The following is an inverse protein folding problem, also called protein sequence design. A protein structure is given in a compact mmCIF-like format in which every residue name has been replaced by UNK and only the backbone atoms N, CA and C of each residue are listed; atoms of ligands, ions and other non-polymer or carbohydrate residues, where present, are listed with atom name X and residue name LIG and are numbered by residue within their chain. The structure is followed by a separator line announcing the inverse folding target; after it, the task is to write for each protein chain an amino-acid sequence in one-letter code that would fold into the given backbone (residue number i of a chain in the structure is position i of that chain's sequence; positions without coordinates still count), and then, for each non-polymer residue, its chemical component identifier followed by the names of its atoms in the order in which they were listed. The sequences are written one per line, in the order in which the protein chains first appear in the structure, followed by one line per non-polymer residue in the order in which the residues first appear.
data_IF_379003183292
#
_entry.id   IF_379003183292
#
_cell.length_a   1.000
_cell.length_b   1.000
_cell.length_c   1.000
_cell.angle_alpha   90.00
_cell.angle_beta   90.00
_cell.angle_gamma   90.00
#
_symmetry.space_group_name_H-M   'P 1'
#
loop_
_entity.id
_entity.type
_entity.pdbx_description
1 polymer ?
#
# COMPACT_ATOMS: atom_id res chain seq x y z
N UNK A 1 -76.04 -39.39 -53.18
CA UNK A 1 -74.55 -38.76 -52.90
C UNK A 1 -74.17 -36.97 -53.38
N UNK A 2 -73.95 -36.59 -51.96
CA UNK A 2 -73.89 -35.53 -52.39
C UNK A 2 -72.62 -35.26 -51.36
N UNK A 3 -71.44 -35.00 -51.63
CA UNK A 3 -70.91 -34.79 -50.50
C UNK A 3 -70.68 -33.06 -50.21
N UNK A 4 -70.55 -32.58 -48.01
CA UNK A 4 -69.96 -31.75 -48.11
C UNK A 4 -69.09 -31.95 -47.06
N UNK A 5 -68.02 -31.33 -47.91
CA UNK A 5 -66.42 -31.13 -46.97
C UNK A 5 -66.65 -30.16 -46.56
N UNK A 6 -66.80 -29.55 -45.44
CA UNK A 6 -66.50 -28.56 -44.01
C UNK A 6 -64.90 -28.79 -43.88
N UNK A 7 -64.12 -29.14 -44.00
CA UNK A 7 -62.46 -29.58 -43.57
C UNK A 7 -61.85 -28.05 -43.71
N UNK A 8 -62.08 -27.05 -45.35
CA UNK A 8 -61.47 -26.14 -45.37
C UNK A 8 -62.27 -24.81 -44.09
N UNK A 9 -63.32 -24.66 -43.70
CA UNK A 9 -63.63 -23.33 -43.08
C UNK A 9 -62.99 -23.53 -41.71
N UNK A 10 -62.53 -25.05 -41.01
CA UNK A 10 -62.04 -25.36 -39.84
C UNK A 10 -60.80 -24.77 -40.09
N UNK A 11 -59.97 -25.58 -40.83
CA UNK A 11 -58.76 -25.26 -41.17
C UNK A 11 -58.26 -24.00 -41.31
N UNK A 12 -59.34 -23.33 -41.97
CA UNK A 12 -59.15 -21.60 -41.81
C UNK A 12 -59.26 -20.88 -40.54
N UNK A 13 -60.44 -21.45 -39.72
CA UNK A 13 -60.19 -20.73 -38.35
C UNK A 13 -59.49 -21.29 -37.51
N UNK A 14 -59.00 -22.33 -37.56
CA UNK A 14 -57.50 -22.38 -36.91
C UNK A 14 -56.04 -21.83 -37.53
N UNK A 15 -56.02 -21.68 -38.81
CA UNK A 15 -55.53 -21.05 -39.17
C UNK A 15 -55.00 -19.16 -38.34
N UNK A 16 -56.01 -18.90 -38.94
CA UNK A 16 -56.91 -17.44 -38.26
C UNK A 16 -56.38 -17.08 -36.60
N UNK A 17 -57.18 -18.43 -36.15
CA UNK A 17 -56.72 -18.58 -34.30
C UNK A 17 -55.09 -18.54 -34.29
N UNK A 18 -54.42 -19.43 -35.28
CA UNK A 18 -53.16 -19.15 -34.75
C UNK A 18 -52.18 -18.01 -35.60
N UNK A 19 -52.85 -17.54 -36.14
CA UNK A 19 -51.78 -16.11 -36.66
C UNK A 19 -52.49 -15.25 -35.65
N UNK A 20 -53.83 -15.21 -35.25
CA UNK A 20 -54.08 -13.90 -33.64
C UNK A 20 -53.20 -14.19 -32.91
N UNK A 21 -52.96 -15.99 -32.68
CA UNK A 21 -52.18 -15.92 -31.19
C UNK A 21 -50.67 -15.59 -31.60
N UNK A 22 -50.09 -15.69 -32.67
CA UNK A 22 -48.90 -15.56 -33.30
C UNK A 22 -48.95 -14.05 -32.99
N UNK A 23 -49.64 -13.39 -33.42
CA UNK A 23 -49.49 -11.58 -33.89
C UNK A 23 -49.38 -10.84 -32.04
N UNK A 24 -50.86 -11.47 -31.62
CA UNK A 24 -50.83 -10.83 -29.85
C UNK A 24 -49.35 -11.56 -29.26
N UNK A 25 -49.06 -12.57 -29.57
CA UNK A 25 -47.63 -12.84 -28.82
C UNK A 25 -46.18 -11.97 -29.08
N UNK A 26 -46.59 -11.64 -30.77
CA UNK A 26 -45.67 -10.61 -31.09
C UNK A 26 -45.89 -9.46 -30.38
N UNK A 27 -47.01 -8.79 -30.33
CA UNK A 27 -47.49 -7.54 -29.47
C UNK A 27 -46.67 -7.50 -28.25
N UNK A 28 -47.22 -8.43 -27.17
CA UNK A 28 -46.81 -9.02 -26.01
C UNK A 28 -44.99 -8.84 -26.14
N UNK A 29 -44.25 -9.17 -26.77
CA UNK A 29 -42.89 -9.51 -27.17
C UNK A 29 -42.56 -8.01 -27.47
N UNK A 30 -43.11 -7.46 -28.38
CA UNK A 30 -42.90 -5.72 -28.64
C UNK A 30 -43.18 -4.89 -27.34
N UNK A 31 -43.88 -5.02 -26.60
CA UNK A 31 -44.57 -4.17 -25.78
C UNK A 31 -43.36 -4.49 -24.78
N UNK A 32 -42.99 -5.60 -24.56
CA UNK A 32 -41.73 -6.02 -23.37
C UNK A 32 -40.81 -5.84 -23.33
N UNK A 33 -40.32 -5.50 -25.00
CA UNK A 33 -39.01 -5.57 -25.21
C UNK A 33 -38.52 -3.54 -25.39
N UNK A 34 -40.13 -2.92 -25.04
CA UNK A 34 -40.30 -1.47 -25.51
C UNK A 34 -40.25 -1.14 -24.03
N UNK A 35 -40.54 -1.54 -23.30
CA UNK A 35 -40.89 -1.26 -21.34
C UNK A 35 -39.60 -1.70 -20.86
N UNK A 36 -38.68 -3.05 -21.54
CA UNK A 36 -37.31 -3.08 -21.46
C UNK A 36 -36.28 -2.03 -21.34
N UNK A 37 -36.79 -1.55 -22.84
CA UNK A 37 -35.76 -0.34 -23.44
C UNK A 37 -35.67 1.19 -22.36
N UNK A 38 -37.40 1.28 -22.27
CA UNK A 38 -37.72 2.23 -21.08
C UNK A 38 -36.67 2.45 -19.95
N UNK A 39 -37.39 1.47 -19.39
CA UNK A 39 -36.23 0.58 -18.33
C UNK A 39 -34.72 0.91 -18.24
N UNK A 40 -34.31 0.54 -19.37
CA UNK A 40 -32.87 0.82 -19.63
C UNK A 40 -32.09 2.26 -19.92
N UNK A 41 -33.24 3.40 -20.35
CA UNK A 41 -33.29 4.77 -19.96
C UNK A 41 -33.24 4.87 -19.03
N UNK A 42 -34.01 4.80 -18.41
CA UNK A 42 -34.16 5.42 -16.42
C UNK A 42 -33.39 5.04 -15.97
N UNK A 43 -32.53 3.98 -16.02
CA UNK A 43 -31.49 3.11 -15.14
C UNK A 43 -30.11 4.16 -15.94
N UNK A 44 -30.14 4.20 -17.02
CA UNK A 44 -29.41 5.26 -17.39
C UNK A 44 -29.19 6.78 -16.80
N UNK A 45 -30.64 6.97 -17.49
CA UNK A 45 -30.83 8.59 -16.52
C UNK A 45 -30.53 8.33 -15.03
N UNK A 46 -30.68 7.20 -14.60
CA UNK A 46 -30.25 6.95 -12.64
C UNK A 46 -28.77 7.32 -12.53
N UNK A 47 -28.45 6.71 -13.65
CA UNK A 47 -26.97 6.71 -13.49
C UNK A 47 -25.83 7.97 -13.55
N UNK A 48 -26.92 8.62 -14.48
CA UNK A 48 -26.05 10.04 -14.40
C UNK A 48 -26.77 11.17 -13.46
N UNK A 49 -27.60 11.04 -13.14
CA UNK A 49 -28.20 12.10 -12.15
C UNK A 49 -27.29 11.27 -10.76
N UNK A 50 -27.11 10.16 -10.64
CA UNK A 50 -26.19 9.54 -9.39
C UNK A 50 -24.75 10.70 -9.40
N UNK A 51 -24.14 10.54 -10.85
CA UNK A 51 -23.17 10.66 -11.12
C UNK A 51 -22.75 12.43 -11.17
N UNK A 52 -24.20 13.17 -11.23
CA UNK A 52 -24.35 14.25 -11.40
C UNK A 52 -24.48 15.20 -9.52
N UNK A 53 -24.84 14.15 -8.94
CA UNK A 53 -25.28 14.36 -7.31
C UNK A 53 -23.95 14.32 -6.87
N UNK A 54 -23.18 13.32 -7.24
CA UNK A 54 -21.25 12.65 -6.70
C UNK A 54 -20.77 14.52 -6.96
N UNK A 55 -20.99 14.86 -8.36
CA UNK A 55 -20.13 15.67 -8.80
C UNK A 55 -20.98 16.88 -8.25
N UNK A 56 -22.31 17.13 -7.77
CA UNK A 56 -22.51 18.12 -7.28
C UNK A 56 -21.98 18.26 -5.78
N UNK A 57 -21.75 17.17 -4.79
CA UNK A 57 -21.26 16.68 -3.61
C UNK A 57 -19.94 16.91 -3.44
N UNK A 58 -19.17 16.70 -4.56
CA UNK A 58 -17.61 17.04 -4.43
C UNK A 58 -17.51 18.60 -4.52
N UNK A 59 -18.28 19.55 -5.46
CA UNK A 59 -18.12 20.41 -5.77
C UNK A 59 -18.57 20.96 -4.38
N UNK A 60 -19.55 20.97 -3.54
CA UNK A 60 -20.02 21.48 -2.56
C UNK A 60 -19.02 21.32 -1.52
N UNK A 61 -18.25 20.35 -0.96
CA UNK A 61 -17.30 20.18 -0.36
C UNK A 61 -16.14 20.80 -0.75
N UNK A 62 -15.32 21.06 -1.85
CA UNK A 62 -15.04 21.58 -2.35
C UNK A 62 -14.88 23.44 -1.63
N UNK A 63 -16.01 23.96 -2.17
CA UNK A 63 -16.87 25.07 -1.67
C UNK A 63 -16.67 25.36 -0.20
N UNK A 64 -17.21 24.41 0.27
CA UNK A 64 -17.04 24.50 2.34
C UNK A 64 -15.36 24.36 2.41
N UNK A 65 -14.56 23.67 1.86
CA UNK A 65 -13.20 23.83 2.32
C UNK A 65 -12.71 25.28 1.85
N UNK A 66 -12.56 25.66 0.54
CA UNK A 66 -12.71 26.93 -0.22
C UNK A 66 -12.79 28.06 1.59
N UNK A 67 -14.40 28.05 2.03
CA UNK A 67 -14.85 28.83 2.87
C UNK A 67 -14.13 29.02 4.45
N UNK A 68 -14.17 27.97 4.42
CA UNK A 68 -13.46 27.37 5.62
C UNK A 68 -11.54 27.98 5.87
N UNK A 69 -11.06 27.57 4.44
CA UNK A 69 -10.06 28.21 4.34
C UNK A 69 -9.95 29.91 4.55
N UNK A 70 -11.05 30.65 4.04
CA UNK A 70 -11.21 31.96 3.83
C UNK A 70 -11.21 32.29 5.50
N UNK A 71 -12.24 31.56 5.88
CA UNK A 71 -12.15 32.26 7.56
C UNK A 71 -11.19 31.71 8.53
N UNK A 72 -10.09 30.78 7.91
CA UNK A 72 -9.10 30.62 8.81
C UNK A 72 -8.03 31.69 8.28
N UNK A 73 -7.87 32.25 7.24
CA UNK A 73 -7.16 33.68 6.47
C UNK A 73 -7.27 34.64 7.46
N UNK A 74 -8.66 34.66 7.56
CA UNK A 74 -9.23 35.96 8.06
C UNK A 74 -8.79 36.02 9.88
N UNK A 75 -8.77 35.21 10.29
CA UNK A 75 -8.53 34.89 11.67
C UNK A 75 -6.95 35.01 11.95
N UNK A 76 -6.27 34.41 10.98
CA UNK A 76 -4.63 34.50 11.25
C UNK A 76 -4.58 35.98 11.10
N UNK A 77 -5.18 36.53 9.70
CA UNK A 77 -4.80 37.98 9.44
C UNK A 77 -5.05 38.73 11.02
N UNK A 78 -6.42 38.94 11.73
CA UNK A 78 -6.58 39.46 12.50
C UNK A 78 -5.60 39.26 13.93
N UNK A 79 -5.05 37.56 14.10
CA UNK A 79 -3.90 37.38 15.27
C UNK A 79 -2.38 38.25 14.93
N UNK A 80 -2.73 38.26 13.57
CA UNK A 80 -0.84 38.50 13.26
C UNK A 80 -0.67 40.16 13.20
N UNK A 81 -2.44 40.65 12.63
CA UNK A 81 -1.79 42.28 13.05
C UNK A 81 -2.11 42.52 14.27
N UNK A 82 -3.18 41.78 15.26
CA UNK A 82 -3.17 42.06 16.69
C UNK A 82 -1.14 41.38 17.67
N UNK A 83 -0.88 40.58 17.12
CA UNK A 83 0.67 40.39 17.58
C UNK A 83 1.88 41.18 16.99
N UNK A 84 1.83 42.15 15.86
CA UNK A 84 2.49 43.08 15.13
C UNK A 84 2.06 43.75 16.20
N UNK A 85 1.14 44.67 17.11
CA UNK A 85 0.67 45.77 17.34
C UNK A 85 1.41 45.22 19.08
N UNK A 86 1.32 44.26 19.80
CA UNK A 86 1.76 43.61 20.52
C UNK A 86 3.73 43.81 21.06
N UNK A 87 4.23 43.18 19.34
CA UNK A 87 5.32 43.26 19.41
C UNK A 87 6.16 44.72 19.62
N UNK A 88 5.15 45.58 18.71
CA UNK A 88 5.32 47.27 18.38
C UNK A 88 5.45 48.08 19.38
N UNK A 89 4.85 47.31 20.46
CA UNK A 89 4.08 48.51 21.53
C UNK A 89 5.32 48.25 22.80
N UNK A 90 6.11 49.64 23.08
CA UNK A 90 7.15 49.64 24.41
C UNK A 90 6.87 49.24 25.87
N UNK A 91 5.41 49.01 25.67
CA UNK A 91 5.09 48.57 27.42
C UNK A 91 4.92 47.20 27.32
N UNK A 92 5.37 46.02 26.42
CA UNK A 92 5.60 44.72 26.64
C UNK A 92 5.98 43.87 27.35
N UNK A 93 5.49 43.33 28.30
CA UNK A 93 6.78 42.48 29.01
C UNK A 93 7.69 41.62 27.97
N UNK A 94 6.96 41.61 26.59
CA UNK A 94 8.01 40.34 25.87
C UNK A 94 9.40 40.68 25.98
N UNK A 95 10.87 39.94 25.67
CA UNK A 95 12.01 40.11 25.77
C UNK A 95 11.88 40.71 24.27
N UNK A 96 13.34 41.47 23.34
CA UNK A 96 13.01 41.67 21.92
C UNK A 96 13.61 40.18 21.44
N UNK A 97 14.17 39.47 22.19
CA UNK A 97 14.86 37.95 21.57
C UNK A 97 13.22 37.33 20.85
N UNK A 98 12.62 36.96 22.09
CA UNK A 98 11.23 36.39 22.16
C UNK A 98 10.54 36.97 20.76
N UNK A 99 10.26 38.23 20.75
CA UNK A 99 9.73 39.03 19.72
C UNK A 99 9.76 38.94 18.32
N UNK A 100 11.30 39.08 18.24
CA UNK A 100 12.00 38.55 16.90
C UNK A 100 12.00 37.13 16.71
N UNK A 101 11.53 35.87 17.31
CA UNK A 101 11.69 34.64 17.28
C UNK A 101 10.15 34.41 16.76
N UNK A 102 9.27 35.22 17.72
CA UNK A 102 8.07 35.02 17.02
C UNK A 102 7.44 35.62 15.59
N UNK A 103 7.66 36.74 15.52
CA UNK A 103 7.64 37.63 14.47
C UNK A 103 7.89 37.07 13.37
N UNK A 104 9.42 36.06 13.18
CA UNK A 104 10.02 34.92 12.48
C UNK A 104 9.71 33.94 11.87
N UNK A 105 8.54 32.84 13.34
CA UNK A 105 7.58 32.44 13.11
C UNK A 105 6.52 32.32 12.41
N UNK A 106 5.98 33.31 12.15
CA UNK A 106 4.97 33.73 11.39
C UNK A 106 5.16 33.97 10.26
N UNK A 107 6.15 34.60 9.88
CA UNK A 107 7.02 34.73 8.49
C UNK A 107 7.22 33.54 7.35
N UNK A 108 7.54 32.42 8.57
CA UNK A 108 8.25 31.26 8.11
C UNK A 108 6.73 30.77 8.41
N UNK A 109 5.92 30.14 8.90
CA UNK A 109 5.10 29.69 8.89
C UNK A 109 4.10 30.47 7.10
N UNK A 110 4.00 31.48 6.47
CA UNK A 110 2.98 31.69 5.65
C UNK A 110 4.38 31.54 4.48
N UNK A 111 5.26 31.48 5.05
CA UNK A 111 6.53 30.92 3.22
C UNK A 111 5.81 29.46 3.14
N UNK A 112 6.28 28.88 4.00
CA UNK A 112 6.14 27.29 4.10
C UNK A 112 4.45 26.34 3.70
N UNK A 113 3.58 27.56 4.41
CA UNK A 113 2.12 26.98 3.66
C UNK A 113 1.69 27.70 2.27
N UNK A 114 2.77 27.94 1.70
CA UNK A 114 2.32 28.77 0.59
C UNK A 114 1.30 29.65 1.03
N UNK A 115 0.85 30.31 1.71
CA UNK A 115 -0.04 31.41 1.44
C UNK A 115 0.46 32.40 1.37
N UNK A 116 0.02 33.04 0.20
CA UNK A 116 0.55 33.95 -1.22
C UNK A 116 -0.98 34.69 -1.34
N UNK A 117 -0.91 36.19 -1.49
CA UNK A 117 -1.97 37.10 -2.30
C UNK A 117 -2.93 36.33 -3.03
N UNK A 118 -2.26 35.41 -4.04
CA UNK A 118 -2.91 34.42 -4.66
C UNK A 118 -4.20 33.70 -4.44
N UNK A 119 -3.96 33.18 -3.25
CA UNK A 119 -5.00 32.08 -2.11
C UNK A 119 -5.78 33.11 -1.46
N UNK A 120 -5.98 34.10 -1.44
CA UNK A 120 -6.58 35.03 -0.54
C UNK A 120 -8.03 35.55 -1.28
N UNK A 121 -9.18 35.91 -0.77
CA UNK A 121 -10.16 36.45 -1.90
C UNK A 121 -10.32 37.51 -0.97
N UNK A 122 -10.92 38.52 -1.83
CA UNK A 122 -11.18 40.22 -1.43
C UNK A 122 -9.68 40.84 -1.53
N UNK A 123 -10.30 41.88 -2.23
CA UNK A 123 -9.37 43.03 -2.42
C UNK A 123 -8.62 43.47 -0.83
N UNK A 124 -9.43 43.42 -0.29
CA UNK A 124 -9.26 44.64 1.60
C UNK A 124 -8.55 43.48 2.30
N UNK A 125 -8.82 42.38 2.49
CA UNK A 125 -7.85 40.81 3.15
C UNK A 125 -6.79 40.92 2.39
N UNK A 126 -6.41 40.86 0.87
CA UNK A 126 -5.43 41.08 0.10
C UNK A 126 -3.93 41.84 0.54
N UNK A 127 -5.16 43.34 0.65
CA UNK A 127 -4.37 44.45 1.06
C UNK A 127 -4.00 44.60 2.84
N UNK A 128 -4.82 43.83 3.19
CA UNK A 128 -4.50 43.87 5.13
C UNK A 128 -3.31 42.86 5.30
N UNK A 129 -3.41 41.49 4.61
CA UNK A 129 -2.02 40.87 4.52
C UNK A 129 -0.85 41.62 4.07
N UNK A 130 -0.65 41.76 2.88
CA UNK A 130 0.75 42.95 2.39
C UNK A 130 0.83 43.48 3.46
N UNK A 131 0.39 44.48 3.64
CA UNK A 131 -0.07 45.60 4.94
C UNK A 131 0.80 45.09 6.33
N UNK A 132 0.54 43.60 6.62
CA UNK A 132 0.86 43.29 7.61
C UNK A 132 2.04 42.32 7.96
N UNK A 133 2.24 42.01 6.73
CA UNK A 133 3.94 41.43 6.00
C UNK A 133 4.93 42.19 6.05
N UNK A 134 4.37 43.49 5.79
CA UNK A 134 5.62 44.02 5.50
C UNK A 134 5.99 44.81 7.07
N UNK A 135 4.59 45.28 7.39
CA UNK A 135 5.11 45.87 9.18
C UNK A 135 5.84 44.60 9.41
N UNK A 136 5.52 43.43 9.73
CA UNK A 136 6.46 42.27 10.49
C UNK A 136 7.68 42.06 10.42
N UNK A 137 8.42 42.36 8.50
CA UNK A 137 9.48 42.60 7.86
C UNK A 137 9.98 43.66 8.57
N UNK A 138 9.45 44.98 8.44
CA UNK A 138 10.06 46.39 8.58
C UNK A 138 10.31 46.00 10.38
N UNK A 139 9.22 45.44 11.14
CA UNK A 139 9.84 45.19 12.56
C UNK A 139 10.62 44.01 12.79
N UNK A 140 11.31 43.50 12.15
CA UNK A 140 12.31 42.17 12.37
C UNK A 140 14.00 43.05 11.86
N UNK A 141 13.80 43.34 10.82
CA UNK A 141 14.73 43.92 10.43
C UNK A 141 15.03 44.90 11.57
N UNK A 142 14.18 46.00 12.20
CA UNK A 142 14.56 46.92 13.35
C UNK A 142 14.95 46.35 14.58
N UNK A 143 14.53 45.15 14.77
CA UNK A 143 14.64 44.03 16.14
C UNK A 143 16.16 43.28 15.72
N UNK A 144 15.95 43.23 14.89
CA UNK A 144 17.49 42.29 14.36
C UNK A 144 19.02 43.20 14.34
N UNK A 145 18.67 44.72 14.54
CA UNK A 145 19.71 45.65 14.86
C UNK A 145 20.41 45.55 16.71
N UNK A 146 19.26 45.60 17.25
CA UNK A 146 19.22 45.30 18.93
C UNK A 146 20.44 43.72 19.12
N UNK A 147 21.44 44.13 19.90
CA UNK A 147 22.45 43.18 20.52
C UNK A 147 21.93 42.02 22.02
N UNK A 148 20.89 41.95 22.01
CA UNK A 148 20.45 40.47 22.55
C UNK A 148 19.55 39.73 21.89
N UNK A 149 19.42 40.64 20.23
CA UNK A 149 18.45 39.86 19.15
C UNK A 149 19.41 38.93 18.54
N UNK A 150 20.70 39.85 18.28
CA UNK A 150 22.00 39.04 17.60
C UNK A 150 22.67 37.99 17.98
N UNK A 151 22.92 38.03 19.52
CA UNK A 151 23.48 36.84 20.29
C UNK A 151 22.23 35.87 20.35
N UNK A 152 21.22 36.34 20.75
CA UNK A 152 20.50 35.02 20.39
C UNK A 152 20.06 33.90 19.38
N UNK A 153 20.33 35.13 17.51
CA UNK A 153 20.21 34.59 16.30
C UNK A 153 21.22 33.85 16.53
N UNK A 154 22.29 34.17 16.58
CA UNK A 154 24.14 33.39 16.98
C UNK A 154 23.87 31.67 17.52
N UNK A 155 23.13 31.93 19.01
CA UNK A 155 22.93 31.09 19.48
C UNK A 155 21.67 29.93 18.87
N UNK A 156 20.64 30.94 18.31
CA UNK A 156 19.68 29.39 17.43
C UNK A 156 20.61 29.20 16.29
N UNK A 157 21.31 29.59 15.32
CA UNK A 157 21.97 29.14 14.48
C UNK A 157 23.15 28.13 15.00
N UNK A 158 24.07 27.77 16.01
CA UNK A 158 24.84 27.16 16.55
C UNK A 158 23.84 26.10 16.65
N UNK A 159 22.66 26.32 17.83
CA UNK A 159 21.77 25.01 17.59
C UNK A 159 21.22 24.16 17.01
N UNK A 160 20.72 24.84 15.68
CA UNK A 160 20.63 24.37 14.43
C UNK A 160 21.39 23.41 13.88
N UNK A 161 22.94 24.11 13.95
CA UNK A 161 24.04 23.30 13.45
C UNK A 161 23.95 22.03 13.89
N UNK A 162 24.14 21.77 15.57
CA UNK A 162 24.13 20.72 16.11
C UNK A 162 23.36 20.01 15.76
N UNK A 163 21.66 19.81 15.75
CA UNK A 163 20.68 19.74 15.71
C UNK A 163 20.80 18.85 14.07
N UNK A 164 21.58 19.46 13.42
CA UNK A 164 21.63 19.03 11.83
C UNK A 164 22.36 17.98 12.02
N UNK A 165 24.09 17.77 12.65
CA UNK A 165 24.68 17.33 12.65
C UNK A 165 24.53 15.92 13.49
N UNK A 166 23.70 16.42 14.36
CA UNK A 166 23.08 14.87 15.35
C UNK A 166 22.21 14.17 14.16
N UNK A 167 21.27 14.59 13.24
CA UNK A 167 20.27 14.37 13.11
C UNK A 167 20.83 13.32 11.39
N UNK A 168 22.14 14.18 11.29
CA UNK A 168 23.26 13.46 10.24
C UNK A 168 23.63 12.04 10.64
N UNK A 169 24.41 11.80 12.14
CA UNK A 169 24.56 11.22 12.83
C UNK A 169 23.58 10.20 12.95
N UNK A 170 22.32 10.32 13.29
CA UNK A 170 21.11 9.21 13.59
C UNK A 170 20.76 8.81 12.00
N UNK A 171 20.98 9.49 11.04
CA UNK A 171 20.28 8.97 9.86
C UNK A 171 21.73 7.91 9.17
N UNK A 172 22.76 8.61 9.63
CA UNK A 172 23.64 7.42 9.20
C UNK A 172 23.65 5.86 10.05
N UNK A 173 23.51 6.14 10.99
CA UNK A 173 23.25 4.74 11.96
C UNK A 173 22.43 4.50 11.50
N UNK A 174 21.01 4.32 11.29
CA UNK A 174 19.73 3.67 11.06
C UNK A 174 20.18 3.49 9.27
N UNK A 175 20.84 3.94 8.51
CA UNK A 175 21.25 3.55 7.29
C UNK A 175 22.08 1.63 7.55
N UNK A 176 22.99 2.33 7.92
CA UNK A 176 24.11 0.99 8.67
C UNK A 176 22.90 -0.47 9.37
N UNK A 177 22.29 0.25 10.49
CA UNK A 177 21.21 -0.89 10.78
C UNK A 177 20.41 -1.36 9.40
N UNK A 178 20.27 -0.34 8.43
CA UNK A 178 19.37 -0.98 7.62
C UNK A 178 20.21 -1.94 6.76
N UNK A 179 21.37 -1.87 6.53
CA UNK A 179 22.31 -2.37 5.60
C UNK A 179 22.57 -3.76 6.27
N UNK A 180 22.62 -3.81 7.72
CA UNK A 180 23.01 -4.93 8.64
C UNK A 180 21.60 -5.89 8.33
N UNK A 181 20.36 -5.49 8.74
CA UNK A 181 19.05 -6.31 7.92
C UNK A 181 19.12 -6.81 6.77
N UNK A 182 19.83 -6.30 5.47
CA UNK A 182 19.71 -6.55 4.98
C UNK A 182 20.72 -7.66 4.51
N UNK A 183 21.59 -7.73 4.94
CA UNK A 183 22.86 -9.03 4.60
C UNK A 183 22.31 -10.19 6.08
N UNK A 184 21.44 -9.33 6.80
CA UNK A 184 20.51 -10.91 7.55
C UNK A 184 19.79 -11.32 7.54
N UNK A 185 19.00 -10.42 6.18
CA UNK A 185 17.97 -10.93 5.52
C UNK A 185 18.58 -12.51 4.23
N UNK A 186 19.48 -11.80 3.76
CA UNK A 186 19.72 -12.61 2.40
C UNK A 186 20.87 -13.69 3.28
N UNK A 187 21.29 -13.64 4.56
CA UNK A 187 21.98 -15.07 5.10
C UNK A 187 20.59 -16.04 5.66
N UNK A 188 19.45 -15.28 5.91
CA UNK A 188 18.55 -16.43 6.26
C UNK A 188 17.75 -16.83 5.19
N UNK A 189 17.81 -16.27 4.08
CA UNK A 189 17.31 -16.29 2.46
C UNK A 189 17.86 -18.12 2.05
N UNK A 190 19.30 -17.71 2.16
CA UNK A 190 20.46 -18.90 1.82
C UNK A 190 20.33 -19.54 2.73
N UNK A 191 20.40 -19.73 3.98
CA UNK A 191 19.72 -20.95 5.12
C UNK A 191 18.43 -21.73 4.60
N UNK A 192 17.40 -20.73 4.48
CA UNK A 192 15.89 -21.56 3.82
C UNK A 192 16.52 -21.94 2.89
N UNK A 193 16.93 -21.55 1.47
CA UNK A 193 17.15 -22.62 0.42
C UNK A 193 18.00 -23.72 0.66
N UNK A 194 18.55 -23.84 1.57
CA UNK A 194 19.41 -25.00 1.80
C UNK A 194 18.57 -25.81 2.83
N UNK A 195 17.22 -25.46 3.47
CA UNK A 195 16.74 -26.39 3.62
C UNK A 195 15.87 -27.53 2.62
N UNK A 196 15.93 -28.68 2.80
CA UNK A 196 15.51 -29.81 2.09
C UNK A 196 14.14 -29.77 2.07
N UNK A 197 13.11 -29.95 0.69
CA UNK A 197 11.94 -29.71 0.76
C UNK A 197 11.44 -31.35 1.81
N UNK A 198 10.03 -31.55 2.27
CA UNK A 198 9.76 -32.86 2.73
C UNK A 198 9.54 -33.51 1.83
N UNK A 199 9.91 -35.20 2.04
CA UNK A 199 10.22 -36.03 1.07
C UNK A 199 8.97 -36.84 0.59
N UNK A 200 8.87 -36.31 -0.68
CA UNK A 200 6.61 -36.72 -1.25
C UNK A 200 7.13 -38.04 -2.38
N UNK A 201 6.54 -38.84 -2.10
CA UNK A 201 6.69 -39.74 -2.80
C UNK A 201 6.85 -39.92 -4.23
N UNK A 202 6.44 -38.80 -4.89
CA UNK A 202 6.68 -38.43 -6.45
C UNK A 202 7.98 -38.06 -6.60
N UNK A 203 8.77 -37.43 -5.37
CA UNK A 203 9.89 -37.36 -5.96
C UNK A 203 11.15 -38.12 -5.61
N UNK A 204 10.62 -38.89 -4.42
CA UNK A 204 11.63 -39.95 -4.11
C UNK A 204 11.29 -41.06 -5.60
N UNK A 205 10.14 -40.78 -6.06
CA UNK A 205 10.03 -42.13 -6.92
C UNK A 205 10.99 -41.36 -8.27
N UNK A 206 10.84 -40.15 -8.38
CA UNK A 206 11.77 -39.45 -9.66
C UNK A 206 13.50 -39.68 -9.61
N UNK A 207 13.19 -39.53 -8.55
CA UNK A 207 14.87 -39.66 -7.78
C UNK A 207 15.49 -41.09 -8.28
N UNK A 208 14.62 -42.25 -7.72
CA UNK A 208 14.84 -43.85 -7.58
C UNK A 208 14.92 -44.23 -9.04
N UNK A 209 13.88 -43.34 -10.07
CA UNK A 209 13.72 -43.52 -11.12
C UNK A 209 15.13 -43.52 -12.17
N UNK A 210 15.57 -42.07 -11.92
CA UNK A 210 17.11 -41.65 -12.50
C UNK A 210 17.75 -42.22 -11.92
N UNK A 211 17.84 -43.37 -10.81
CA UNK A 211 19.17 -43.86 -10.47
C UNK A 211 18.65 -45.03 -10.79
N UNK A 212 17.68 -45.91 -11.78
CA UNK A 212 17.22 -47.38 -11.84
C UNK A 212 18.53 -48.11 -12.19
N UNK A 213 19.96 -47.67 -12.62
CA UNK A 213 20.84 -48.72 -12.69
C UNK A 213 21.42 -48.99 -11.96
N UNK A 214 21.34 -48.62 -11.08
CA UNK A 214 22.10 -49.78 -9.67
C UNK A 214 21.30 -50.51 -8.68
N UNK A 215 19.86 -50.68 -9.26
CA UNK A 215 19.49 -51.72 -8.35
C UNK A 215 19.78 -53.12 -8.95
N UNK A 216 20.72 -53.65 -7.97
CA UNK A 216 20.87 -55.24 -8.49
C UNK A 216 19.98 -56.38 -8.92
N UNK A 217 19.00 -56.16 -8.31
CA UNK A 217 17.69 -56.89 -8.23
C UNK A 217 17.02 -56.91 -9.66
N UNK A 218 16.84 -55.43 -10.91
CA UNK A 218 16.31 -55.40 -12.21
C UNK A 218 17.19 -56.14 -13.08
N UNK A 219 18.98 -56.15 -12.51
CA UNK A 219 19.50 -56.53 -13.41
C UNK A 219 19.25 -58.02 -13.36
N UNK A 220 18.67 -58.60 -12.65
CA UNK A 220 18.56 -60.06 -12.27
C UNK A 220 17.48 -60.68 -13.07
N UNK A 221 16.73 -59.65 -13.59
CA UNK A 221 15.35 -59.97 -14.55
C UNK A 221 15.51 -59.04 -16.13
N UNK A 222 17.02 -58.40 -16.19
CA UNK A 222 17.37 -57.99 -17.70
C UNK A 222 18.03 -59.95 -17.84
N UNK A 223 18.49 -60.53 -16.71
CA UNK A 223 19.65 -61.36 -17.44
C UNK A 223 18.87 -62.83 -17.68
N UNK A 224 17.66 -63.06 -17.12
CA UNK A 224 16.48 -63.70 -17.42
C UNK A 224 15.18 -63.33 -18.09
N UNK A 225 15.42 -63.16 -19.13
CA UNK A 225 13.66 -63.11 -19.90
C UNK A 225 12.55 -64.37 -19.40
N UNK A 226 11.37 -63.77 -18.54
CA UNK A 226 10.48 -64.76 -18.87
C UNK A 226 10.25 -65.45 -20.12
N UNK A 227 10.02 -66.20 -20.55
CA UNK A 227 9.66 -66.46 -21.76
C UNK A 227 7.89 -66.67 -22.21
N UNK A 228 7.29 -65.58 -21.07
CA UNK A 228 5.79 -65.40 -21.02
C UNK A 228 5.43 -63.97 -20.90
N UNK A 229 4.94 -63.35 -21.58
CA UNK A 229 4.56 -61.76 -21.28
C UNK A 229 4.22 -61.97 -20.19
N UNK A 230 2.32 -62.89 -20.17
CA UNK A 230 2.22 -62.49 -18.93
C UNK A 230 2.71 -62.94 -17.13
N UNK A 231 3.85 -63.81 -17.72
CA UNK A 231 4.75 -64.04 -16.09
C UNK A 231 5.57 -62.29 -16.19
N UNK A 232 6.38 -61.79 -17.07
CA UNK A 232 6.29 -60.71 -16.83
C UNK A 232 5.83 -59.16 -16.59
N UNK A 233 4.61 -59.43 -17.23
CA UNK A 233 3.99 -58.42 -16.25
C UNK A 233 3.22 -58.90 -14.92
N UNK A 234 3.43 -59.93 -14.56
CA UNK A 234 2.76 -60.20 -13.04
C UNK A 234 4.11 -59.94 -12.36
N UNK A 235 5.06 -60.23 -12.56
CA UNK A 235 6.06 -60.03 -12.36
C UNK A 235 6.81 -58.63 -12.05
N UNK A 236 6.59 -58.08 -12.59
CA UNK A 236 6.14 -56.42 -12.68
C UNK A 236 5.46 -55.78 -12.02
N UNK A 237 3.92 -56.51 -12.03
CA UNK A 237 2.29 -55.52 -11.32
C UNK A 237 3.14 -56.30 -9.61
N UNK A 238 3.67 -57.66 -9.19
CA UNK A 238 3.82 -57.93 -8.10
C UNK A 238 5.39 -57.18 -7.29
N UNK A 239 6.20 -56.46 -8.35
CA UNK A 239 7.15 -55.91 -7.76
C UNK A 239 6.96 -54.42 -7.92
N UNK A 240 5.91 -53.76 -8.51
CA UNK A 240 5.57 -52.78 -8.78
C UNK A 240 4.73 -51.98 -7.79
N UNK A 241 3.48 -53.22 -7.28
CA UNK A 241 2.51 -52.51 -6.31
C UNK A 241 3.16 -53.16 -5.02
N UNK A 242 3.94 -54.01 -4.20
CA UNK A 242 4.06 -54.66 -3.20
C UNK A 242 5.28 -54.10 -3.11
N UNK A 243 6.15 -54.14 -3.80
CA UNK A 243 7.77 -54.02 -2.98
C UNK A 243 7.93 -52.13 -3.09
N UNK A 244 7.62 -51.74 -4.18
CA UNK A 244 7.73 -50.22 -4.44
C UNK A 244 6.80 -49.46 -3.08
N UNK A 245 6.12 -49.90 -2.65
CA UNK A 245 5.26 -49.19 -1.46
C UNK A 245 6.25 -49.17 -0.01
N UNK A 246 6.35 -50.18 -0.29
CA UNK A 246 7.60 -51.10 1.42
C UNK A 246 8.78 -50.37 1.41
N UNK A 247 9.29 -50.60 0.09
CA UNK A 247 10.69 -50.13 -0.19
C UNK A 247 10.85 -48.28 0.05
N UNK A 248 9.84 -47.90 -0.32
CA UNK A 248 9.34 -46.10 -0.07
C UNK A 248 9.07 -46.13 1.03
N UNK A 249 8.22 -46.73 2.51
CA UNK A 249 8.08 -46.60 3.23
C UNK A 249 9.07 -46.77 4.44
N UNK A 250 9.87 -47.69 4.20
CA UNK A 250 11.10 -48.01 4.72
C UNK A 250 12.45 -46.72 4.33
N UNK A 251 12.60 -46.34 2.96
CA UNK A 251 13.52 -45.37 3.09
C UNK A 251 13.00 -43.98 3.27
N UNK A 252 11.31 -43.51 3.10
CA UNK A 252 10.70 -42.69 3.83
C UNK A 252 11.22 -42.61 5.23
N UNK A 253 11.21 -43.25 5.83
CA UNK A 253 11.21 -42.94 7.02
C UNK A 253 12.50 -42.56 7.60
N UNK A 254 13.60 -43.24 6.99
CA UNK A 254 15.15 -43.45 7.38
C UNK A 254 15.49 -41.72 6.71
N UNK A 255 15.18 -41.39 5.10
CA UNK A 255 15.27 -39.70 4.59
C UNK A 255 14.67 -38.99 5.49
N UNK A 256 13.80 -39.17 5.67
CA UNK A 256 12.47 -38.40 7.03
C UNK A 256 13.40 -37.47 7.93
N UNK A 257 14.06 -38.80 8.93
CA UNK A 257 14.69 -38.61 10.13
C UNK A 257 16.09 -37.87 9.67
N UNK A 258 16.93 -37.86 8.51
CA UNK A 258 17.92 -37.25 8.22
C UNK A 258 17.57 -35.99 7.51
N UNK A 259 16.45 -35.93 6.98
CA UNK A 259 16.02 -33.92 6.71
C UNK A 259 15.35 -33.29 7.85
N UNK A 260 14.98 -33.86 8.49
CA UNK A 260 14.67 -33.48 9.88
C UNK A 260 15.42 -33.20 11.06
N UNK A 261 16.61 -33.77 10.33
CA UNK A 261 17.25 -33.63 11.31
C UNK A 261 18.23 -32.42 10.75
N UNK A 262 18.54 -32.62 9.56
CA UNK A 262 19.26 -31.29 8.59
C UNK A 262 18.37 -29.80 8.87
N UNK A 263 17.04 -29.61 8.76
CA UNK A 263 16.16 -28.98 8.92
C UNK A 263 16.40 -28.35 10.39
N UNK A 264 16.09 -28.94 11.00
CA UNK A 264 16.05 -28.37 12.57
C UNK A 264 17.81 -28.05 12.86
N UNK A 265 19.19 -28.23 12.37
CA UNK A 265 20.44 -28.24 12.50
C UNK A 265 20.37 -26.68 11.85
N UNK A 266 19.42 -26.39 10.82
CA UNK A 266 19.33 -25.24 10.20
C UNK A 266 18.65 -24.18 10.83
N UNK A 267 17.27 -24.41 11.90
CA UNK A 267 16.50 -23.86 12.59
C UNK A 267 17.35 -23.51 13.54
N UNK A 268 18.59 -24.53 14.11
CA UNK A 268 19.49 -23.47 15.48
C UNK A 268 19.92 -23.18 14.55
N UNK A 269 20.52 -22.75 13.84
CA UNK A 269 21.43 -21.64 13.31
C UNK A 269 20.56 -20.41 12.89
N UNK A 270 19.67 -20.33 12.55
CA UNK A 270 18.80 -19.30 12.33
C UNK A 270 18.81 -18.55 13.57
N UNK A 271 18.20 -19.40 14.78
CA UNK A 271 18.10 -18.63 15.91
C UNK A 271 19.00 -17.86 16.39
N UNK A 272 20.12 -18.61 16.28
CA UNK A 272 21.33 -18.61 16.81
C UNK A 272 21.67 -16.99 16.07
N UNK A 273 21.45 -16.97 14.85
CA UNK A 273 21.66 -15.96 13.92
C UNK A 273 20.36 -15.04 14.46
N UNK A 274 19.24 -15.27 14.55
CA UNK A 274 17.86 -13.95 15.56
C UNK A 274 19.10 -13.29 16.80
N UNK A 275 19.81 -14.39 17.66
CA UNK A 275 19.92 -14.12 19.18
C UNK A 275 21.33 -12.92 18.63
N UNK A 276 22.14 -13.48 17.69
CA UNK A 276 22.72 -12.16 17.14
C UNK A 276 22.23 -11.21 16.79
N UNK A 277 21.46 -10.73 16.06
CA UNK A 277 21.11 -9.84 15.74
C UNK A 277 20.25 -8.98 16.93
N UNK A 278 19.70 -9.57 17.69
CA UNK A 278 19.17 -9.20 18.46
C UNK A 278 20.24 -8.02 19.65
N UNK A 279 21.17 -8.98 19.82
CA UNK A 279 22.34 -8.25 20.58
C UNK A 279 22.89 -7.06 20.10
N UNK A 280 22.64 -7.31 18.78
CA UNK A 280 23.09 -5.59 17.82
C UNK A 280 22.12 -4.51 18.11
N UNK A 281 20.91 -4.94 18.25
CA UNK A 281 19.36 -4.13 18.38
C UNK A 281 18.68 -4.12 17.23
N UNK A 282 18.98 -4.93 16.37
CA UNK A 282 18.19 -5.35 15.18
C UNK A 282 16.96 -6.11 15.52
N UNK A 283 15.38 -5.64 15.04
CA UNK A 283 14.88 -6.83 15.61
C UNK A 283 14.24 -7.48 14.22
N UNK A 284 14.66 -9.19 14.12
CA UNK A 284 14.93 -9.81 13.50
C UNK A 284 12.99 -10.17 12.60
N UNK A 285 12.01 -10.14 13.57
CA UNK A 285 10.83 -10.21 13.16
C UNK A 285 9.76 -9.13 12.53
N UNK A 286 10.71 -8.22 12.00
CA UNK A 286 9.90 -7.22 10.98
C UNK A 286 8.71 -6.12 12.19
N UNK A 287 8.88 -6.26 13.71
CA UNK A 287 8.26 -5.14 14.40
C UNK A 287 9.63 -3.78 14.10
N UNK A 288 9.25 -3.02 13.17
CA UNK A 288 9.66 -1.59 13.25
C UNK A 288 9.15 -1.20 14.43
N UNK A 289 10.40 -1.87 15.44
CA UNK A 289 10.06 -0.63 16.63
C UNK A 289 9.78 1.06 15.71
N UNK A 290 8.80 1.71 15.69
CA UNK A 290 8.51 2.60 15.53
C UNK A 290 9.73 3.94 16.66
N UNK A 291 10.34 3.68 16.52
CA UNK A 291 11.15 5.00 17.44
C UNK A 291 10.01 6.11 16.98
N UNK A 292 9.28 6.34 18.45
CA UNK A 292 8.49 7.40 18.30
C UNK A 292 8.20 8.66 17.41
N UNK A 293 7.26 7.92 16.35
CA UNK A 293 6.87 9.82 15.63
C UNK A 293 6.75 10.72 16.49
N UNK A 294 7.83 11.21 17.53
CA UNK A 294 8.37 12.51 18.15
C UNK A 294 8.01 13.33 16.53
N UNK A 295 6.99 13.97 16.75
CA UNK A 295 6.70 14.86 15.66
C UNK A 295 7.71 16.11 16.32
N UNK A 296 8.85 16.52 15.11
CA UNK A 296 9.91 17.38 15.57
C UNK A 296 9.75 19.01 16.46
N UNK A 297 9.70 19.07 17.59
CA UNK A 297 10.09 20.19 18.06
C UNK A 297 10.09 21.00 17.02
N UNK A 298 8.73 22.28 16.22
CA UNK A 298 8.99 23.11 15.62
C UNK A 298 10.55 23.85 15.82
N UNK A 299 11.41 23.12 14.84
CA UNK A 299 12.31 24.07 14.76
C UNK A 299 12.80 24.92 13.72
N UNK A 300 12.69 26.20 14.19
CA UNK A 300 12.75 27.08 13.39
C UNK A 300 14.23 26.56 12.56
N UNK A 301 13.65 26.06 11.44
CA UNK A 301 14.27 25.91 9.48
C UNK A 301 14.74 27.73 9.41
N UNK A 302 15.61 27.42 9.51
CA UNK A 302 16.34 28.52 9.19
C UNK A 302 17.22 27.93 7.96
N UNK A 303 16.30 27.93 6.70
CA UNK A 303 16.77 28.22 5.30
C UNK A 303 17.43 29.36 5.27
N UNK A 304 19.00 29.32 5.58
CA UNK A 304 19.57 30.35 5.05
C UNK A 304 19.74 30.28 3.33
N UNK A 305 18.74 30.41 2.56
CA UNK A 305 19.39 31.06 1.09
C UNK A 305 18.51 32.43 0.40
N UNK A 306 19.56 33.04 1.35
CA UNK A 306 19.37 34.82 0.00
C UNK A 306 20.50 34.78 -0.64
N UNK A 307 20.47 34.69 -1.81
CA UNK A 307 20.48 35.16 -2.96
C UNK A 307 19.81 36.12 -3.65
#
# INVERSE_FOLDING_TARGET
MATNNPTYQELARIRAASENNLAFQTIQIGVLTSLNGVMGSIHSEMAEVRQLHAEGLAAQQELLQREALQDRIEEFLYQAEKLVENCSSRDTDIPYSSRYFLLQGVVHSVHNEGISTAIIKGRENKKAFDDVVDKIQKMLSKLSEIAEVKEAIEWAERENQRALAERKRANKERERQQELLKKYNAKVAELQQDMKPPLNFGIWYSNRLNNFREIPVLGFLFVFPPTNLMLQVIAWAMYGFIWIPIAYALSAAYDKKQIEKHNTAIDEKIERLNETARKHGLDPDGIILDFDDTEPPLGIAYDGEVQ
#
